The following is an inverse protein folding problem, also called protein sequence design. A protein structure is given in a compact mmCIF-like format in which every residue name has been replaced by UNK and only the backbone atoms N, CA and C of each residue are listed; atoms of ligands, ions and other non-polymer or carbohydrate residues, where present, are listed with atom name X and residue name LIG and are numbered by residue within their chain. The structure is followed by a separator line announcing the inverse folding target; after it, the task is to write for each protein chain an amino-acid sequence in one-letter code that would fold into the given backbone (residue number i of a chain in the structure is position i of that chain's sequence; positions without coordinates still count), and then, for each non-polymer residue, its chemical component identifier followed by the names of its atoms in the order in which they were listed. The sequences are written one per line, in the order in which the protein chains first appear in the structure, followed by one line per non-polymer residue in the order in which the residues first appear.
data_IF_086032776905
#
_entry.id   IF_086032776905
#
_cell.length_a   1.000
_cell.length_b   1.000
_cell.length_c   1.000
_cell.angle_alpha   90.00
_cell.angle_beta   90.00
_cell.angle_gamma   90.00
#
_symmetry.space_group_name_H-M   'P 1'
#
loop_
_entity.id
_entity.type
_entity.pdbx_description
1 polymer ?
#
# COMPACT_ATOMS: atom_id res chain seq x y z
N UNK A 1 -1.29 -18.49 -13.59
CA UNK A 1 -2.05 -17.11 -13.92
C UNK A 1 -2.05 -17.10 -15.58
N UNK A 2 -2.96 -16.55 -15.99
CA UNK A 2 -2.97 -16.64 -17.63
C UNK A 2 -2.78 -14.70 -17.41
N UNK A 3 -1.41 -14.04 -18.47
CA UNK A 3 -0.83 -13.18 -18.13
C UNK A 3 -1.85 -12.11 -18.19
N UNK A 4 -3.05 -11.87 -19.27
CA UNK A 4 -3.89 -11.19 -19.77
C UNK A 4 -4.69 -10.54 -17.95
N UNK A 5 -4.94 -12.06 -17.33
CA UNK A 5 -5.76 -11.74 -16.31
C UNK A 5 -4.95 -11.36 -15.30
N UNK A 6 -3.44 -11.35 -15.21
CA UNK A 6 -2.78 -10.29 -13.88
C UNK A 6 -2.81 -8.91 -14.53
N UNK A 7 -2.28 -8.56 -15.61
CA UNK A 7 -2.50 -6.98 -16.06
C UNK A 7 -3.77 -6.77 -15.63
N UNK A 8 -5.15 -7.13 -16.15
CA UNK A 8 -6.12 -6.67 -15.77
C UNK A 8 -6.28 -6.06 -14.43
N UNK A 9 -6.46 -7.16 -13.75
CA UNK A 9 -6.56 -6.79 -12.10
C UNK A 9 -5.08 -5.93 -11.28
N UNK A 10 -4.55 -5.92 -11.92
CA UNK A 10 -3.44 -4.69 -11.66
C UNK A 10 -3.86 -3.66 -12.05
N UNK A 11 -3.87 -3.30 -13.45
CA UNK A 11 -4.29 -1.50 -14.00
C UNK A 11 -5.57 -1.21 -13.11
N UNK A 12 -7.13 -2.34 -12.35
CA UNK A 12 -7.95 -2.27 -11.75
C UNK A 12 -7.80 -1.88 -10.85
N UNK A 13 -6.73 -2.50 -9.81
CA UNK A 13 -6.71 -1.81 -8.26
C UNK A 13 -5.47 -0.76 -8.45
N UNK A 14 -4.56 -0.87 -9.14
CA UNK A 14 -3.79 0.87 -9.35
C UNK A 14 -4.93 1.83 -9.69
N UNK A 15 -5.54 2.26 -11.12
CA UNK A 15 -6.83 2.65 -10.73
C UNK A 15 -7.59 3.25 -9.49
N UNK A 16 -8.05 2.22 -8.55
CA UNK A 16 -8.88 2.60 -7.49
C UNK A 16 -7.59 2.62 -6.15
N UNK A 17 -6.64 2.34 -6.49
CA UNK A 17 -5.67 3.01 -5.38
C UNK A 17 -5.51 4.50 -5.53
N UNK A 18 -5.00 4.60 -6.58
CA UNK A 18 -4.69 6.04 -7.53
C UNK A 18 -6.00 7.37 -7.08
N UNK A 19 -7.10 6.87 -7.76
CA UNK A 19 -8.51 7.57 -7.36
C UNK A 19 -8.54 8.06 -5.36
N UNK A 20 -8.75 7.08 -4.83
CA UNK A 20 -8.68 6.92 -3.52
C UNK A 20 -7.29 7.86 -2.86
N UNK A 21 -5.98 7.25 -3.10
CA UNK A 21 -5.21 8.45 -2.66
C UNK A 21 -5.13 9.45 -3.27
N UNK A 22 -5.17 10.04 -4.22
CA UNK A 22 -5.77 11.22 -5.00
C UNK A 22 -6.82 11.83 -4.31
N UNK A 23 -7.73 11.29 -3.89
CA UNK A 23 -8.60 12.04 -3.22
C UNK A 23 -8.90 12.06 -1.69
N UNK A 24 -7.71 11.53 -1.23
CA UNK A 24 -7.58 12.16 0.20
C UNK A 24 -6.14 12.66 -0.02
N UNK A 25 -5.47 12.76 -0.63
CA UNK A 25 -4.29 13.59 -0.83
C UNK A 25 -5.08 15.41 -1.39
N UNK A 26 -6.21 15.45 -1.85
CA UNK A 26 -7.16 16.71 -2.50
C UNK A 26 -7.24 17.10 -1.01
N UNK A 27 -7.98 16.33 -0.71
CA UNK A 27 -9.34 16.57 0.79
C UNK A 27 -8.12 17.49 2.04
N UNK A 28 -6.62 16.49 1.95
CA UNK A 28 -5.61 16.77 2.78
C UNK A 28 -5.07 18.35 2.57
N UNK A 29 -5.17 18.76 1.38
CA UNK A 29 -4.66 19.90 0.81
C UNK A 29 -5.78 21.32 1.00
N UNK A 30 -7.30 20.92 0.87
CA UNK A 30 -8.51 21.65 1.13
C UNK A 30 -8.14 22.22 2.83
N UNK A 31 -8.43 20.59 3.68
CA UNK A 31 -8.37 21.27 4.75
C UNK A 31 -6.45 22.26 5.80
N UNK A 32 -5.75 21.67 4.89
CA UNK A 32 -4.38 22.24 5.07
C UNK A 32 -4.58 23.88 4.57
N UNK A 33 -5.47 24.13 3.86
CA UNK A 33 -5.42 25.78 2.82
C UNK A 33 -3.89 25.38 2.40
N UNK A 34 -3.47 24.46 1.72
CA UNK A 34 -2.70 24.18 0.50
C UNK A 34 -2.91 24.68 -0.52
N UNK A 35 -2.65 25.87 -1.40
CA UNK A 35 -3.01 25.76 -2.70
C UNK A 35 -2.56 25.15 -3.88
N UNK A 36 -1.45 24.64 -3.63
CA UNK A 36 -0.51 24.01 -4.57
C UNK A 36 -0.05 22.76 -4.09
N UNK A 37 -0.29 21.61 -5.01
CA UNK A 37 0.24 20.16 -4.86
C UNK A 37 1.36 20.30 -5.88
N UNK A 38 2.76 19.36 -5.56
CA UNK A 38 3.55 19.74 -6.01
C UNK A 38 3.51 18.82 -7.11
N UNK A 39 3.79 18.50 -8.91
CA UNK A 39 3.94 17.93 -10.16
C UNK A 39 4.36 16.73 -9.39
N UNK A 40 5.67 16.59 -9.10
CA UNK A 40 6.44 15.50 -7.94
C UNK A 40 5.82 14.70 -7.38
N UNK A 41 4.47 14.84 -6.68
CA UNK A 41 3.92 14.43 -5.62
C UNK A 41 3.14 13.27 -6.46
N UNK A 42 2.16 13.89 -7.78
CA UNK A 42 1.53 12.81 -8.29
C UNK A 42 2.16 11.81 -8.93
N UNK A 43 3.16 11.93 -9.38
CA UNK A 43 3.85 10.99 -9.81
C UNK A 43 4.47 9.59 -8.62
N UNK A 44 4.98 10.57 -7.58
CA UNK A 44 5.08 9.26 -6.37
C UNK A 44 4.23 8.49 -5.74
N UNK A 45 2.63 9.10 -5.76
CA UNK A 45 1.65 8.48 -5.43
C UNK A 45 1.13 7.77 -6.52
N UNK A 46 1.17 7.55 -7.46
CA UNK A 46 0.99 6.93 -8.93
C UNK A 46 1.82 6.01 -8.59
N UNK A 47 3.28 5.71 -8.81
CA UNK A 47 4.30 4.66 -8.57
C UNK A 47 3.95 3.76 -7.34
N UNK A 48 3.38 4.83 -5.77
CA UNK A 48 3.15 3.93 -4.88
C UNK A 48 2.02 2.91 -4.88
N UNK A 49 1.25 3.52 -5.86
CA UNK A 49 -0.23 2.60 -6.14
C UNK A 49 0.46 1.76 -6.89
N UNK A 50 0.75 1.76 -7.93
CA UNK A 50 1.59 0.62 -8.90
C UNK A 50 2.42 -0.65 -7.66
N UNK A 51 3.36 -0.18 -6.84
CA UNK A 51 3.39 -1.08 -5.55
C UNK A 51 2.33 -1.63 -5.31
N UNK A 52 1.26 -1.18 -4.60
CA UNK A 52 0.21 -1.72 -3.63
C UNK A 52 -0.66 -2.79 -4.43
N UNK A 53 -0.68 -2.47 -6.05
CA UNK A 53 -1.38 -2.91 -6.80
C UNK A 53 -0.73 -4.23 -6.99
N UNK A 54 0.62 -4.54 -7.77
CA UNK A 54 1.57 -5.53 -7.51
C UNK A 54 1.36 -6.33 -5.98
N UNK A 55 1.40 -5.65 -4.96
CA UNK A 55 1.70 -6.37 -3.80
C UNK A 55 0.10 -7.31 -3.62
N UNK A 56 -0.68 -6.60 -3.73
CA UNK A 56 -2.07 -7.58 -3.81
C UNK A 56 -2.93 -8.11 -4.85
N UNK A 57 -2.28 -7.72 -5.76
CA UNK A 57 -2.36 -9.06 -6.48
C UNK A 57 -1.63 -10.22 -6.48
N UNK A 58 -0.03 -10.30 -6.38
CA UNK A 58 -0.02 -11.00 -6.13
C UNK A 58 -0.23 -11.93 -4.62
N UNK A 59 -0.45 -11.05 -3.43
CA UNK A 59 -1.06 -11.81 -2.57
C UNK A 59 -2.11 -12.85 -2.68
N UNK A 60 -3.31 -12.49 -3.62
CA UNK A 60 -4.49 -12.79 -3.63
C UNK A 60 -4.29 -13.82 -5.31
N UNK A 61 -3.09 -14.13 -5.47
CA UNK A 61 -3.22 -14.80 -6.83
C UNK A 61 -2.11 -15.73 -7.20
N UNK A 62 -1.64 -15.89 -6.22
CA UNK A 62 -0.07 -16.92 -5.96
C UNK A 62 -0.47 -18.18 -5.43
N UNK A 63 -0.03 -19.25 -5.57
CA UNK A 63 -0.19 -20.57 -5.26
C UNK A 63 0.77 -20.22 -3.14
N UNK A 64 1.70 -19.60 -3.65
CA UNK A 64 2.19 -19.50 -2.24
C UNK A 64 2.07 -19.48 -0.97
N UNK A 65 2.85 -20.34 0.03
CA UNK A 65 2.23 -20.13 1.45
C UNK A 65 1.68 -18.89 1.49
N UNK A 66 1.14 -19.03 3.07
CA UNK A 66 0.63 -17.59 3.58
C UNK A 66 1.73 -16.94 4.20
N UNK A 67 2.39 -17.32 4.43
CA UNK A 67 3.76 -16.45 4.95
C UNK A 67 4.62 -15.94 4.40
N UNK A 68 4.72 -16.60 2.73
CA UNK A 68 5.44 -16.20 1.60
C UNK A 68 4.87 -14.59 1.14
N UNK A 69 3.66 -15.08 1.08
CA UNK A 69 2.95 -13.93 0.50
C UNK A 69 2.18 -12.60 1.11
N UNK A 70 2.44 -13.03 2.27
CA UNK A 70 2.84 -11.66 3.17
C UNK A 70 3.95 -10.65 3.14
N UNK A 71 5.04 -11.41 3.64
CA UNK A 71 6.67 -11.60 3.16
C UNK A 71 6.72 -10.60 1.89
N UNK A 72 6.20 -11.10 0.97
CA UNK A 72 6.11 -10.13 -0.36
C UNK A 72 5.48 -9.02 -0.60
N UNK A 73 4.14 -9.22 0.38
CA UNK A 73 3.50 -8.24 0.40
C UNK A 73 3.71 -6.56 1.06
N UNK A 74 4.42 -7.46 2.35
CA UNK A 74 5.18 -5.71 3.36
C UNK A 74 6.29 -5.56 2.78
N UNK A 75 7.52 -6.16 2.06
CA UNK A 75 8.66 -5.76 1.14
C UNK A 75 7.66 -4.81 0.23
N UNK A 76 6.86 -5.03 -0.97
CA UNK A 76 6.24 -4.52 -1.72
C UNK A 76 5.75 -3.21 -1.17
N UNK A 77 5.13 -2.94 -0.47
CA UNK A 77 4.39 -2.03 0.11
C UNK A 77 5.28 -1.00 0.84
N UNK A 78 5.65 -1.65 1.87
CA UNK A 78 6.97 -0.31 2.67
C UNK A 78 7.96 -0.44 1.98
N UNK A 79 8.55 -1.26 1.11
CA UNK A 79 9.80 -0.86 -0.37
C UNK A 79 9.09 0.12 -0.95
N UNK A 80 8.14 0.10 -1.39
CA UNK A 80 7.11 1.27 -2.31
C UNK A 80 7.22 2.31 -1.63
N UNK A 81 6.80 2.69 -0.44
CA UNK A 81 6.39 2.99 0.63
C UNK A 81 8.06 4.16 0.40
N UNK A 82 9.08 3.37 0.90
CA UNK A 82 10.75 4.18 1.25
C UNK A 82 10.66 4.57 0.06
N UNK A 83 10.65 3.81 -1.23
CA UNK A 83 11.35 4.66 -2.28
C UNK A 83 10.63 5.71 -3.12
N UNK A 84 9.14 5.90 -2.80
CA UNK A 84 8.64 6.84 -2.97
C UNK A 84 8.16 8.17 -2.40
N UNK A 85 8.65 7.96 -1.07
CA UNK A 85 8.08 8.89 -0.24
C UNK A 85 9.30 8.93 0.83
N UNK A 86 10.18 8.26 1.43
CA UNK A 86 11.46 8.72 2.18
C UNK A 86 12.54 9.14 1.90
N UNK A 87 12.95 8.32 0.79
CA UNK A 87 13.70 9.30 -0.12
C UNK A 87 13.25 10.72 -0.93
N UNK A 88 12.31 10.97 -1.33
CA UNK A 88 12.08 12.27 -1.51
C UNK A 88 11.77 13.14 -0.46
N UNK A 89 11.05 13.22 1.04
CA UNK A 89 11.11 13.69 2.06
C UNK A 89 12.64 13.78 2.12
N UNK A 90 13.85 12.83 2.63
CA UNK A 90 14.95 12.89 3.15
C UNK A 90 15.87 14.11 1.92
N UNK A 91 15.26 14.22 0.37
CA UNK A 91 16.02 15.11 0.11
C UNK A 91 15.71 17.03 -0.46
N UNK A 92 14.09 17.00 0.70
CA UNK A 92 13.46 18.34 0.63
C UNK A 92 14.14 18.78 1.94
N UNK A 93 15.26 18.18 2.78
CA UNK A 93 15.63 18.91 4.18
C UNK A 93 14.61 19.17 5.00
N UNK A 94 13.83 17.95 5.17
CA UNK A 94 12.95 17.80 6.07
C UNK A 94 13.57 17.37 7.45
N UNK A 95 13.42 17.61 8.53
CA UNK A 95 14.00 17.49 9.75
C UNK A 95 13.72 15.79 9.87
N UNK A 96 15.16 14.98 10.60
CA UNK A 96 15.52 13.42 10.03
C UNK A 96 14.22 12.75 10.89
N UNK A 97 14.06 13.47 12.14
CA UNK A 97 13.23 12.72 13.03
C UNK A 97 12.08 12.86 12.41
N UNK A 98 11.71 13.91 11.81
CA UNK A 98 9.74 13.97 11.39
C UNK A 98 10.06 12.75 10.28
N UNK A 99 10.81 12.88 9.87
CA UNK A 99 10.81 11.19 8.14
C UNK A 99 10.72 10.17 9.31
N UNK A 100 11.98 9.85 10.17
CA UNK A 100 11.89 8.79 11.08
C UNK A 100 9.73 8.78 11.61
N UNK A 101 9.56 9.53 12.45
CA UNK A 101 8.37 9.27 12.87
C UNK A 101 7.15 8.62 11.85
N UNK A 102 7.11 9.40 10.76
CA UNK A 102 5.84 9.05 9.52
C UNK A 102 6.19 7.99 9.21
N UNK A 103 7.63 7.43 9.05
CA UNK A 103 8.16 6.04 8.47
C UNK A 103 7.71 4.94 9.84
N UNK A 104 7.90 5.42 10.85
CA UNK A 104 7.70 4.35 12.00
C UNK A 104 6.16 4.17 12.43
N UNK A 105 5.19 5.31 12.19
CA UNK A 105 3.82 5.06 11.77
C UNK A 105 2.78 4.81 10.98
N UNK A 106 3.59 4.74 9.51
CA UNK A 106 3.07 4.15 8.49
C UNK A 106 3.04 2.88 8.78
N UNK A 107 4.20 2.48 9.13
CA UNK A 107 4.90 0.46 9.63
C UNK A 107 3.92 0.03 10.60
N UNK A 108 3.19 0.88 11.83
CA UNK A 108 2.54 0.58 12.89
C UNK A 108 1.60 0.03 12.32
N UNK A 109 0.43 1.35 11.18
CA UNK A 109 -0.49 1.18 10.50
C UNK A 109 -0.92 -0.07 9.55
N UNK A 110 0.65 -0.77 9.24
CA UNK A 110 0.38 -0.94 8.07
C UNK A 110 0.16 -3.00 8.74
N UNK A 111 0.90 -3.32 9.94
CA UNK A 111 1.09 -3.96 10.64
C UNK A 111 -0.26 -4.51 11.77
N UNK A 112 -0.48 -2.79 11.93
CA UNK A 112 -2.34 -3.17 12.99
C UNK A 112 -3.08 -3.93 11.52
N UNK A 113 -3.27 -3.24 10.11
CA UNK A 113 -4.05 -3.24 9.16
C UNK A 113 -4.09 -4.96 8.64
N UNK A 114 -2.99 -5.43 8.44
CA UNK A 114 -2.59 -6.55 8.10
C UNK A 114 -2.56 -8.02 8.95
N UNK A 115 -2.47 -7.75 10.29
CA UNK A 115 -2.86 -8.23 11.32
C UNK A 115 -4.22 -8.76 11.57
N UNK A 116 -4.95 -7.23 12.11
CA UNK A 116 -6.59 -8.03 11.43
C UNK A 116 -6.89 -8.52 10.25
N UNK A 117 -6.23 -8.33 9.45
CA UNK A 117 -6.86 -8.86 7.97
C UNK A 117 -6.51 -10.35 7.88
N UNK A 118 -5.31 -10.62 8.59
CA UNK A 118 -4.86 -12.25 8.70
C UNK A 118 -6.11 -13.22 9.60
N UNK A 119 -6.25 -11.95 10.90
CA UNK A 119 -7.18 -12.56 12.01
C UNK A 119 -8.39 -13.40 11.15
N UNK A 120 -8.80 -11.67 11.14
CA UNK A 120 -10.06 -12.35 10.43
C UNK A 120 -10.24 -13.55 9.06
N UNK A 121 -9.62 -13.67 8.42
CA UNK A 121 -8.93 -14.43 6.93
C UNK A 121 -8.95 -16.03 7.88
N UNK A 122 -8.28 -16.02 9.64
CA UNK A 122 -8.25 -17.48 10.05
C UNK A 122 -9.49 -18.04 10.12
N UNK A 123 -10.20 -16.75 11.14
CA UNK A 123 -11.66 -17.08 12.02
C UNK A 123 -11.93 -17.55 10.72
N UNK A 124 -12.51 -16.77 9.57
CA UNK A 124 -13.55 -17.65 8.38
C UNK A 124 -12.88 -18.86 8.18
N UNK A 125 -11.37 -19.49 7.97
CA UNK A 125 -10.78 -20.89 8.11
C UNK A 125 -11.41 -21.58 8.54
N UNK A 126 -11.16 -21.51 9.83
CA UNK A 126 -11.51 -22.16 11.12
C UNK A 126 -13.41 -22.50 10.91
N UNK A 127 -13.99 -21.52 10.57
CA UNK A 127 -15.52 -21.62 11.05
C UNK A 127 -15.68 -22.83 9.74
N UNK A 128 -15.11 -22.73 8.21
CA UNK A 128 -15.32 -23.35 7.44
C UNK A 128 -15.19 -24.82 7.34
N UNK A 129 -13.74 -25.35 8.30
CA UNK A 129 -13.28 -26.40 8.79
C UNK A 129 -14.32 -26.81 9.68
N UNK A 130 -14.97 -26.19 10.63
CA UNK A 130 -16.13 -26.85 11.69
C UNK A 130 -17.46 -26.92 11.02
N UNK A 131 -17.83 -26.72 9.65
CA UNK A 131 -18.60 -26.72 9.35
C UNK A 131 -18.86 -28.22 7.71
N UNK A 132 -17.82 -28.72 8.00
CA UNK A 132 -17.40 -30.09 7.49
C UNK A 132 -17.38 -31.57 8.11
#
# INVERSE_FOLDING_TARGET
MKFKAFIKAFLIHTCIYSTVLFSAAMLFCLLGNMTSFATASYFLILAFCAFLAAANVIFAKTNLSIWWRTIIHAALTLGGFALCFLIRYADIGTPRESVTLFAVLVSVLYAICMGVFLAVRYAKQKKAEAKR
#
